data_IF_873438570157
#
_entry.id   IF_873438570157
#
_cell.length_a   1.000
_cell.length_b   1.000
_cell.length_c   1.000
_cell.angle_alpha   90.00
_cell.angle_beta   90.00
_cell.angle_gamma   90.00
#
_symmetry.space_group_name_H-M   'P 1'
#
loop_
_entity.id
_entity.type
_entity.pdbx_description
1 polymer ?
#
# COMPACT_ATOMS: atom_id res chain seq x y z
N UNK A 1 -1.31 -3.66 39.22
CA UNK A 1 -2.94 -3.82 39.12
C UNK A 1 -3.04 -5.42 39.08
N UNK A 2 -2.12 -5.96 37.99
CA UNK A 2 -2.64 -7.24 37.58
C UNK A 2 -1.27 -8.22 37.93
N UNK A 3 -0.12 -8.21 39.07
CA UNK A 3 0.78 -8.79 39.44
C UNK A 3 -0.10 -9.66 41.16
N UNK A 4 -0.95 -9.45 40.97
CA UNK A 4 -2.03 -10.35 42.41
C UNK A 4 -1.29 -11.48 42.14
N UNK A 5 -0.94 -12.13 43.67
CA UNK A 5 -0.68 -13.90 43.17
C UNK A 5 -1.77 -14.76 43.09
N UNK A 6 -3.32 -14.31 43.47
CA UNK A 6 -4.47 -14.79 42.82
C UNK A 6 -4.44 -15.39 41.63
N UNK A 7 -3.99 -14.18 40.70
CA UNK A 7 -4.64 -14.61 38.84
C UNK A 7 -2.84 -14.80 38.52
N UNK A 8 -1.61 -15.55 39.75
CA UNK A 8 -0.84 -16.59 39.28
C UNK A 8 -0.69 -17.67 38.45
N UNK A 9 -1.91 -18.38 38.95
CA UNK A 9 -2.13 -19.73 38.13
C UNK A 9 -2.97 -19.31 36.95
N UNK A 10 -3.47 -18.90 36.95
CA UNK A 10 -4.22 -17.52 35.04
C UNK A 10 -2.76 -17.45 34.43
N UNK A 11 -1.94 -17.20 34.87
CA UNK A 11 -0.66 -16.64 34.05
C UNK A 11 0.27 -17.85 34.06
N UNK A 12 0.40 -18.89 35.09
CA UNK A 12 0.83 -19.91 35.01
C UNK A 12 0.24 -20.71 33.72
N UNK A 13 -0.88 -20.94 33.64
CA UNK A 13 -1.73 -21.75 32.47
C UNK A 13 -1.68 -21.04 31.28
N UNK A 14 -0.22 -20.48 30.92
CA UNK A 14 0.13 -20.08 29.43
C UNK A 14 0.88 -21.78 29.42
N UNK A 15 -0.12 -22.47 28.55
CA UNK A 15 -0.25 -23.71 27.74
C UNK A 15 1.03 -23.04 26.80
N UNK A 16 2.41 -23.23 27.08
CA UNK A 16 3.19 -22.95 25.65
C UNK A 16 2.82 -23.69 24.68
N UNK A 17 1.85 -23.27 23.73
CA UNK A 17 1.49 -24.32 22.22
C UNK A 17 2.87 -24.26 21.70
N UNK A 18 3.36 -25.32 21.55
CA UNK A 18 4.62 -25.51 20.68
C UNK A 18 4.14 -25.19 19.45
N UNK A 19 5.38 -25.11 18.31
CA UNK A 19 5.39 -24.94 16.82
C UNK A 19 6.32 -25.21 16.46
N UNK A 20 6.06 -26.31 14.97
CA UNK A 20 7.38 -26.60 14.29
C UNK A 20 7.49 -25.45 12.95
N UNK A 21 8.50 -24.70 12.43
CA UNK A 21 8.82 -24.07 12.11
C UNK A 21 8.75 -24.30 10.48
N UNK A 22 7.88 -23.96 9.48
CA UNK A 22 7.60 -24.43 8.26
C UNK A 22 8.81 -24.02 7.84
N UNK A 23 9.77 -23.18 7.42
CA UNK A 23 10.95 -22.99 7.21
C UNK A 23 12.21 -23.28 7.45
N UNK A 24 12.37 -23.34 8.67
CA UNK A 24 13.52 -24.29 9.52
C UNK A 24 13.46 -25.52 9.65
N UNK A 25 12.70 -26.46 9.74
CA UNK A 25 12.15 -27.34 10.13
C UNK A 25 12.41 -27.53 11.53
N UNK A 26 12.54 -26.70 12.25
CA UNK A 26 12.84 -27.37 13.28
C UNK A 26 11.52 -27.01 14.28
N UNK A 27 11.87 -27.60 15.74
CA UNK A 27 10.38 -28.23 16.81
C UNK A 27 10.48 -27.11 17.66
N UNK A 28 9.31 -26.75 18.51
CA UNK A 28 9.43 -26.61 20.14
C UNK A 28 9.77 -24.93 19.74
N UNK A 29 9.56 -24.24 19.07
CA UNK A 29 9.14 -23.16 19.08
C UNK A 29 7.91 -22.68 19.96
N UNK A 30 7.76 -21.54 20.49
CA UNK A 30 6.75 -21.18 21.49
C UNK A 30 5.56 -20.26 20.22
N UNK A 31 4.69 -20.49 20.24
CA UNK A 31 3.51 -19.58 19.58
C UNK A 31 3.42 -18.77 19.17
N UNK A 32 4.20 -17.98 20.85
CA UNK A 32 4.04 -16.62 21.18
C UNK A 32 5.36 -15.78 20.69
N UNK A 33 5.92 -16.12 19.98
CA UNK A 33 7.37 -16.01 19.27
C UNK A 33 7.57 -15.57 17.52
N UNK A 34 6.39 -16.23 17.26
CA UNK A 34 6.44 -17.02 15.71
C UNK A 34 5.19 -16.41 15.47
N UNK A 35 5.03 -16.44 14.35
CA UNK A 35 4.08 -15.93 13.22
C UNK A 35 3.03 -17.24 12.33
N UNK A 36 1.80 -17.59 12.72
CA UNK A 36 0.71 -18.50 12.21
C UNK A 36 0.29 -17.46 10.44
N UNK A 37 0.12 -18.00 9.61
CA UNK A 37 -0.77 -17.90 8.57
C UNK A 37 -2.01 -18.52 9.02
N UNK A 38 -3.12 -17.74 8.84
CA UNK A 38 -4.57 -18.08 8.66
C UNK A 38 -5.10 -19.31 7.90
N UNK A 39 -4.45 -20.12 7.12
CA UNK A 39 -5.05 -21.20 6.49
C UNK A 39 -4.60 -22.33 7.10
N UNK A 40 -5.55 -23.42 6.76
CA UNK A 40 -5.45 -24.75 7.43
C UNK A 40 -4.98 -25.81 6.27
N UNK A 41 -3.46 -26.27 6.76
CA UNK A 41 -3.64 -26.24 8.28
C UNK A 41 -2.19 -25.24 8.37
N UNK A 42 -2.39 -24.31 9.45
CA UNK A 42 -1.91 -23.34 9.69
C UNK A 42 -0.34 -23.59 9.66
N UNK A 43 0.44 -22.72 9.18
CA UNK A 43 2.09 -22.69 8.86
C UNK A 43 2.72 -21.57 9.65
N UNK A 44 3.44 -22.41 10.64
CA UNK A 44 4.22 -21.35 11.59
C UNK A 44 5.51 -21.24 11.14
N UNK A 45 5.96 -19.79 11.28
CA UNK A 45 7.13 -19.50 11.19
C UNK A 45 7.83 -19.25 11.86
N UNK A 46 8.97 -19.24 12.88
CA UNK A 46 9.89 -18.73 13.86
C UNK A 46 10.10 -17.23 13.58
N UNK A 47 10.44 -16.58 14.34
CA UNK A 47 11.16 -15.28 14.46
C UNK A 47 12.32 -14.93 13.74
N UNK A 48 13.09 -15.76 13.50
CA UNK A 48 14.10 -15.70 12.83
C UNK A 48 13.80 -16.17 11.36
N UNK A 49 13.13 -17.16 11.26
CA UNK A 49 13.28 -17.33 9.47
C UNK A 49 12.29 -16.37 9.24
N UNK A 50 11.03 -15.58 10.18
CA UNK A 50 10.39 -14.78 9.75
C UNK A 50 11.03 -13.53 9.36
N UNK A 51 11.95 -13.04 9.79
CA UNK A 51 12.53 -12.09 9.53
C UNK A 51 13.43 -11.61 8.50
N UNK A 52 14.11 -13.12 8.17
CA UNK A 52 15.03 -13.28 6.59
C UNK A 52 14.18 -13.76 5.64
N UNK A 53 12.87 -14.25 5.93
CA UNK A 53 11.79 -14.25 4.65
C UNK A 53 11.11 -12.91 4.38
N UNK A 54 10.91 -11.64 5.00
CA UNK A 54 10.81 -10.63 4.76
C UNK A 54 11.80 -9.63 4.31
N UNK A 55 13.07 -9.86 4.92
CA UNK A 55 13.93 -9.64 4.59
C UNK A 55 14.23 -9.57 2.59
N UNK A 56 14.18 -11.10 2.29
CA UNK A 56 14.06 -11.52 0.88
C UNK A 56 13.06 -11.16 0.71
N UNK A 57 11.90 -10.83 0.68
CA UNK A 57 10.52 -10.47 -0.02
C UNK A 57 10.76 -9.20 -0.07
N UNK A 58 11.78 -8.00 0.50
CA UNK A 58 11.88 -7.06 0.12
C UNK A 58 13.09 -6.67 -1.15
N UNK A 59 13.61 -8.04 -1.23
CA UNK A 59 14.62 -7.35 -2.45
C UNK A 59 14.10 -7.20 -3.83
N UNK A 60 14.75 -6.70 -4.80
CA UNK A 60 14.40 -6.34 -5.82
C UNK A 60 13.58 -7.13 -7.31
N UNK A 61 14.26 -8.16 -7.23
CA UNK A 61 13.74 -9.16 -7.33
C UNK A 61 12.60 -9.80 -7.52
N UNK A 62 12.07 -9.54 -6.13
CA UNK A 62 10.61 -9.71 -5.91
C UNK A 62 9.21 -8.57 -6.54
N UNK A 63 10.09 -7.66 -7.09
CA UNK A 63 9.03 -6.36 -7.65
C UNK A 63 7.98 -6.61 -7.83
N UNK A 64 8.12 -7.63 -9.10
CA UNK A 64 6.53 -7.82 -9.51
C UNK A 64 5.76 -8.84 -8.72
N UNK A 65 5.90 -9.50 -8.13
CA UNK A 65 5.18 -10.59 -7.51
C UNK A 65 5.19 -9.71 -5.94
N UNK A 66 5.33 -8.51 -5.02
CA UNK A 66 5.51 -7.56 -4.35
C UNK A 66 4.07 -6.89 -5.11
N UNK A 67 4.59 -6.34 -6.09
CA UNK A 67 3.00 -5.71 -6.66
C UNK A 67 2.23 -6.35 -6.76
N UNK A 68 1.64 -7.45 -7.26
CA UNK A 68 1.00 -8.24 -7.40
C UNK A 68 0.20 -8.24 -6.42
N UNK A 69 0.76 -8.32 -4.90
CA UNK A 69 0.30 -8.67 -3.67
C UNK A 69 0.63 -7.20 -2.85
N UNK A 70 0.30 -6.16 -3.50
CA UNK A 70 0.38 -4.85 -2.61
C UNK A 70 1.45 -4.96 -1.44
N UNK A 71 2.66 -5.36 -1.61
CA UNK A 71 3.79 -5.45 -0.75
C UNK A 71 3.65 -6.13 0.38
N UNK A 72 2.59 -7.13 0.51
CA UNK A 72 1.71 -8.47 1.46
C UNK A 72 3.13 -9.24 1.52
N UNK A 73 3.14 -10.02 2.89
CA UNK A 73 4.33 -10.38 2.90
C UNK A 73 3.78 -12.13 2.68
N UNK A 74 3.63 -13.13 1.58
CA UNK A 74 3.49 -14.55 1.18
C UNK A 74 3.88 -15.21 2.35
N UNK A 75 2.60 -15.99 2.55
CA UNK A 75 3.35 -17.37 3.69
C UNK A 75 4.41 -18.22 2.86
N UNK A 76 5.56 -18.63 3.51
CA UNK A 76 6.68 -19.54 2.90
C UNK A 76 5.80 -20.52 3.15
N UNK A 77 4.64 -21.46 3.33
CA UNK A 77 4.57 -22.39 3.38
C UNK A 77 3.45 -23.38 1.93
N UNK A 78 4.21 -24.26 1.48
CA UNK A 78 3.89 -24.73 0.23
C UNK A 78 2.78 -25.17 -0.43
N UNK A 79 2.43 -24.15 -1.42
CA UNK A 79 0.74 -24.17 -1.86
C UNK A 79 -0.18 -23.19 -0.82
N UNK A 80 0.71 -22.39 -0.08
CA UNK A 80 0.00 -21.37 0.98
C UNK A 80 -0.15 -20.03 -0.36
N UNK A 81 -1.18 -19.68 -0.65
CA UNK A 81 -1.67 -18.40 -0.82
C UNK A 81 -2.17 -17.04 0.04
N UNK A 82 -1.87 -17.30 1.22
CA UNK A 82 -1.89 -16.45 2.30
C UNK A 82 -0.82 -15.51 2.66
N UNK A 83 -1.60 -14.20 3.13
CA UNK A 83 -0.25 -13.14 3.82
C UNK A 83 -0.48 -13.18 5.12
N UNK A 84 0.49 -12.53 5.58
CA UNK A 84 0.60 -12.28 6.98
C UNK A 84 0.15 -11.13 6.91
N UNK A 85 -0.30 -10.58 8.43
CA UNK A 85 -1.34 -9.47 8.42
C UNK A 85 -0.17 -8.70 9.11
N UNK A 86 -0.04 -7.06 8.60
CA UNK A 86 0.98 -6.04 8.67
C UNK A 86 1.13 -5.96 10.49
N UNK A 87 -0.26 -5.87 11.39
CA UNK A 87 -0.02 -5.61 12.33
C UNK A 87 0.20 -7.11 13.43
N UNK A 88 0.25 -8.35 12.64
CA UNK A 88 1.20 -9.57 13.29
C UNK A 88 2.54 -9.43 12.86
N UNK A 89 2.87 -8.55 11.75
CA UNK A 89 4.59 -8.30 11.53
C UNK A 89 4.79 -7.52 12.19
N UNK A 90 4.22 -6.52 12.81
CA UNK A 90 4.78 -5.20 13.63
C UNK A 90 5.28 -5.79 14.90
N UNK A 91 3.75 -6.47 15.27
CA UNK A 91 4.63 -6.98 16.59
C UNK A 91 5.54 -7.94 16.81
N UNK A 92 5.88 -9.27 15.58
CA UNK A 92 6.60 -10.40 15.71
C UNK A 92 7.97 -9.45 15.23
N UNK A 93 8.09 -9.06 14.11
CA UNK A 93 9.70 -8.53 13.64
C UNK A 93 10.07 -7.47 14.73
N UNK A 94 11.46 -7.17 14.86
CA UNK A 94 12.69 -5.85 15.12
C UNK A 94 11.90 -4.51 14.60
N UNK A 95 11.86 -3.79 15.26
CA UNK A 95 12.00 -2.47 14.87
C UNK A 95 12.17 -1.98 14.27
N UNK A 96 13.26 -2.63 13.09
CA UNK A 96 14.03 -1.80 12.19
C UNK A 96 13.47 -2.88 10.88
N UNK A 97 13.26 -4.00 11.08
CA UNK A 97 12.74 -4.39 9.84
C UNK A 97 11.27 -3.89 9.88
N UNK A 98 10.19 -4.21 10.91
CA UNK A 98 8.98 -3.86 10.67
C UNK A 98 9.09 -2.07 9.74
N UNK A 99 9.60 -1.49 10.32
CA UNK A 99 9.84 0.05 10.03
C UNK A 99 10.04 -0.11 8.41
N UNK A 100 10.95 -0.66 8.05
CA UNK A 100 11.51 -1.51 6.79
C UNK A 100 10.43 -0.80 5.99
N UNK A 101 9.83 -2.76 6.47
CA UNK A 101 8.82 -3.55 5.50
C UNK A 101 7.73 -2.06 5.46
N UNK A 102 7.15 -1.88 6.51
CA UNK A 102 6.22 -0.71 5.97
C UNK A 102 6.58 0.83 5.14
N UNK A 103 7.88 0.51 5.71
CA UNK A 103 8.01 2.30 4.25
C UNK A 103 7.97 1.15 2.57
N UNK A 104 8.46 0.37 2.62
CA UNK A 104 8.72 -0.30 1.17
C UNK A 104 7.43 -0.43 0.77
N UNK A 105 6.37 -1.04 1.35
CA UNK A 105 4.69 -1.29 0.69
C UNK A 105 3.87 0.00 0.54
N UNK A 106 4.37 0.78 1.59
CA UNK A 106 4.07 2.58 1.77
C UNK A 106 4.25 2.66 -0.12
N UNK A 107 5.41 2.73 -0.37
CA UNK A 107 6.57 3.46 -1.41
C UNK A 107 6.03 2.63 -2.90
N UNK A 108 5.83 1.26 -2.40
CA UNK A 108 4.81 0.53 -3.48
C UNK A 108 3.74 0.88 -4.36
N UNK A 109 2.73 0.85 -3.14
CA UNK A 109 1.67 1.41 -3.15
C UNK A 109 1.45 2.75 -3.59
N UNK A 110 1.75 4.03 -3.45
CA UNK A 110 2.15 4.90 -3.59
C UNK A 110 2.86 5.55 -5.46
N UNK A 111 3.97 4.43 -5.55
CA UNK A 111 4.26 4.03 -7.03
C UNK A 111 3.44 3.48 -8.11
N UNK A 112 2.30 2.64 -7.49
CA UNK A 112 1.13 2.39 -8.41
C UNK A 112 0.18 3.05 -8.10
N UNK A 113 0.21 3.52 -7.92
CA UNK A 113 -1.63 5.07 -7.79
C UNK A 113 -0.92 6.12 -8.27
N UNK A 114 -0.11 6.71 -8.42
CA UNK A 114 0.68 7.63 -9.11
C UNK A 114 0.58 7.59 -10.54
N UNK A 115 1.20 6.09 -10.87
CA UNK A 115 1.16 5.65 -12.49
C UNK A 115 -0.26 5.42 -12.93
N UNK A 116 -1.60 4.76 -11.91
CA UNK A 116 -2.84 5.19 -12.60
C UNK A 116 -3.31 6.31 -12.72
N UNK A 117 -2.77 7.55 -12.38
CA UNK A 117 -3.33 8.88 -12.21
C UNK A 117 -2.48 9.63 -13.60
N UNK A 118 -1.56 9.12 -13.76
CA UNK A 118 -0.76 9.36 -14.97
C UNK A 118 -1.24 8.56 -16.02
N UNK A 119 -1.20 7.58 -16.07
CA UNK A 119 -2.08 6.86 -17.59
C UNK A 119 -3.64 7.02 -17.22
N UNK A 120 -4.31 7.72 -16.36
CA UNK A 120 -5.91 8.34 -16.90
C UNK A 120 -5.92 9.79 -17.30
N UNK A 121 -4.66 10.39 -16.79
CA UNK A 121 -4.51 11.44 -17.51
C UNK A 121 -4.06 11.71 -18.75
N UNK A 122 -3.14 10.58 -19.40
CA UNK A 122 -2.97 10.58 -20.84
C UNK A 122 -3.90 10.39 -21.42
N UNK A 123 -5.41 9.41 -20.68
CA UNK A 123 -6.11 9.27 -21.19
C UNK A 123 -6.92 10.01 -21.56
N UNK A 124 -7.08 11.07 -20.46
CA UNK A 124 -7.92 12.47 -20.65
C UNK A 124 -7.18 13.45 -22.18
N UNK A 125 -5.94 13.46 -21.93
CA UNK A 125 -5.65 14.41 -22.62
C UNK A 125 -5.62 13.93 -24.15
N UNK A 126 -5.34 12.62 -24.73
CA UNK A 126 -5.73 12.20 -26.37
C UNK A 126 -7.44 12.22 -26.56
N UNK A 127 -7.88 11.87 -25.16
CA UNK A 127 -9.52 11.78 -25.62
C UNK A 127 -9.81 13.45 -26.18
N UNK A 128 -9.56 14.67 -25.16
CA UNK A 128 -10.08 15.74 -25.27
C UNK A 128 -8.89 16.19 -26.54
N UNK A 129 -7.84 15.84 -26.92
CA UNK A 129 -7.10 16.03 -28.67
C UNK A 129 -7.73 15.98 -29.49
N UNK A 130 -7.92 14.28 -29.27
CA UNK A 130 -8.65 13.64 -30.60
C UNK A 130 -10.33 14.24 -30.83
N UNK A 131 -11.00 15.05 -30.00
CA UNK A 131 -12.06 15.72 -30.30
C UNK A 131 -11.72 17.03 -30.61
N UNK A 132 -10.77 17.74 -30.61
CA UNK A 132 -10.29 19.17 -30.81
C UNK A 132 -9.84 18.78 -32.24
N UNK A 133 -9.17 17.63 -32.58
CA UNK A 133 -8.72 17.12 -34.34
C UNK A 133 -10.46 17.28 -35.20
N UNK A 134 -11.14 16.50 -34.93
CA UNK A 134 -12.58 15.88 -34.98
C UNK A 134 -13.46 17.02 -35.20
N UNK A 135 -13.18 17.99 -35.08
CA UNK A 135 -13.72 19.82 -34.54
C UNK A 135 -14.15 19.66 -35.98
N UNK A 136 -15.37 20.38 -36.36
CA UNK A 136 -15.03 21.21 -37.57
C UNK A 136 -14.97 22.79 -37.22
N UNK A 137 -14.69 23.45 -38.30
CA UNK A 137 -14.14 24.41 -38.14
C UNK A 137 -15.01 25.34 -37.67
N UNK A 138 -16.31 24.90 -37.83
CA UNK A 138 -17.54 26.37 -37.12
C UNK A 138 -17.98 26.22 -35.35
N UNK A 139 -17.11 24.85 -35.29
CA UNK A 139 -17.33 24.45 -33.89
C UNK A 139 -16.23 24.64 -33.26
N UNK A 140 -14.89 25.04 -33.65
CA UNK A 140 -13.75 25.69 -33.24
C UNK A 140 -13.70 26.84 -33.14
N UNK A 141 -14.55 27.97 -33.95
CA UNK A 141 -14.80 29.61 -34.12
C UNK A 141 -15.68 29.83 -32.87
N UNK A 142 -16.64 28.97 -32.42
CA UNK A 142 -17.82 28.91 -31.84
C UNK A 142 -16.88 29.01 -29.88
N UNK A 143 -15.80 27.50 -30.18
CA UNK A 143 -15.13 27.24 -29.00
C UNK A 143 -14.05 28.38 -28.38
N UNK A 144 -13.29 29.03 -29.80
CA UNK A 144 -12.70 30.59 -29.56
C UNK A 144 -13.36 31.19 -28.83
N UNK A 145 -14.33 31.62 -29.63
CA UNK A 145 -15.19 32.90 -29.36
C UNK A 145 -16.12 32.52 -27.83
N UNK A 146 -15.82 31.45 -27.20
CA UNK A 146 -16.42 31.43 -25.72
C UNK A 146 -15.50 31.11 -25.08
N UNK A 147 -14.42 30.88 -25.64
CA UNK A 147 -13.35 31.10 -24.71
C UNK A 147 -12.79 32.58 -24.22
N UNK A 148 -12.48 33.72 -25.93
CA UNK A 148 -12.56 34.85 -25.07
C UNK A 148 -13.40 35.47 -24.40
N UNK A 149 -14.83 35.03 -24.56
CA UNK A 149 -16.15 35.65 -23.74
C UNK A 149 -15.19 35.35 -22.28
N UNK A 150 -15.53 34.13 -22.22
CA UNK A 150 -14.97 34.01 -20.52
C UNK A 150 -13.85 34.75 -19.94
N UNK A 151 -12.79 34.03 -20.49
CA UNK A 151 -11.48 34.79 -19.81
C UNK A 151 -11.81 36.27 -20.19
N UNK A 152 -12.02 37.55 -20.92
CA UNK A 152 -11.70 38.89 -21.49
C UNK A 152 -12.82 39.58 -20.90
N UNK A 153 -14.13 38.94 -21.20
CA UNK A 153 -15.35 39.65 -21.19
C UNK A 153 -15.97 39.75 -19.81
N UNK A 154 -16.21 37.88 -19.46
CA UNK A 154 -16.73 37.46 -18.18
C UNK A 154 -16.30 37.61 -16.71
N UNK A 155 -14.51 37.34 -17.25
CA UNK A 155 -13.79 37.52 -15.84
C UNK A 155 -13.49 38.66 -15.76
N UNK A 156 -14.17 39.72 -14.86
CA UNK A 156 -13.49 41.15 -14.47
C UNK A 156 -12.07 41.04 -14.02
N UNK A 157 -11.31 41.45 -15.13
CA UNK A 157 -10.22 41.84 -14.92
C UNK A 157 -9.42 43.46 -14.35
N UNK A 158 -8.78 43.62 -13.83
CA UNK A 158 -7.58 44.84 -13.55
C UNK A 158 -7.49 45.53 -14.65
N UNK A 159 -7.98 46.40 -14.95
CA UNK A 159 -7.36 47.42 -16.59
C UNK A 159 -5.97 47.78 -16.16
N UNK A 160 -4.87 47.94 -14.80
CA UNK A 160 -3.80 48.02 -14.84
C UNK A 160 -2.88 46.75 -14.84
N UNK A 161 -3.33 45.57 -14.12
CA UNK A 161 -2.49 44.60 -13.96
C UNK A 161 -3.06 43.30 -15.17
N UNK A 162 -4.44 43.07 -15.14
CA UNK A 162 -5.10 42.26 -15.38
C UNK A 162 -5.28 41.09 -15.00
N UNK A 163 -4.87 41.42 -13.82
CA UNK A 163 -5.51 39.78 -13.12
C UNK A 163 -6.87 39.91 -12.22
N UNK A 164 -7.45 38.51 -12.90
CA UNK A 164 -8.78 38.11 -12.39
C UNK A 164 -8.96 38.67 -11.13
N UNK A 165 -9.98 39.22 -10.77
CA UNK A 165 -10.55 39.31 -9.48
C UNK A 165 -11.38 38.22 -9.27
N UNK A 166 -10.67 37.24 -7.73
CA UNK A 166 -11.36 36.65 -6.76
C UNK A 166 -12.85 36.60 -6.04
N UNK A 167 -13.65 36.22 -6.08
CA UNK A 167 -14.56 36.03 -5.48
C UNK A 167 -14.39 36.28 -3.92
N UNK A 168 -13.98 36.73 -2.59
CA UNK A 168 -13.79 36.35 -1.41
C UNK A 168 -14.95 35.83 -1.15
N UNK A 169 -15.83 34.29 -0.86
CA UNK A 169 -17.19 33.84 -0.56
C UNK A 169 -15.97 33.18 0.73
#
# INVERSE_FOLDING_TARGET
>A
ALQHPFFAPVFEWRRVQRRNCVACLDAGFDLSKGLECGGDPNHFVCPECLERHVNFFQQSDQGRKRAQHEGRVPCPGDGCTLHFSDGLLAQTLSSDASAKYLHDRLKLLKDQQDKEIDDKVKDQVEAELQKLINMDEEARQVLVHCRHITENILNLKCPRCKQVFIDFS
#
